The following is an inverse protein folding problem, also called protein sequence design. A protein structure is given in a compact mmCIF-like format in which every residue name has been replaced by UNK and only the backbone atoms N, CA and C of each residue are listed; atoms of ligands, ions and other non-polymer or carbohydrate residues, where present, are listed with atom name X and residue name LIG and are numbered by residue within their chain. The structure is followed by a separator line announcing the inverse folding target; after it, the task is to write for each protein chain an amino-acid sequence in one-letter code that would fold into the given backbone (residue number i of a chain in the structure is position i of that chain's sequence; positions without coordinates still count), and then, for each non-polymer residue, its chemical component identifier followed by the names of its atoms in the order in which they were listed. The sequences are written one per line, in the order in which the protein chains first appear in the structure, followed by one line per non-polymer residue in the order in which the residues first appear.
data_IF_356931418089
#
_entry.id   IF_356931418089
#
_cell.length_a   1.000
_cell.length_b   1.000
_cell.length_c   1.000
_cell.angle_alpha   90.00
_cell.angle_beta   90.00
_cell.angle_gamma   90.00
#
_symmetry.space_group_name_H-M   'P 1'
#
loop_
_entity.id
_entity.type
_entity.pdbx_description
1 polymer ?
#
# COMPACT_ATOMS: atom_id res chain seq x y z
N UNK A 1 18.11 -13.71 10.13
CA UNK A 1 17.50 -12.74 9.42
C UNK A 1 16.14 -12.60 9.59
N UNK A 2 15.43 -11.91 9.90
CA UNK A 2 14.28 -11.75 10.37
C UNK A 2 13.60 -11.13 9.20
N UNK A 3 12.42 -11.71 8.37
CA UNK A 3 11.71 -10.86 7.26
C UNK A 3 10.49 -10.53 7.64
N UNK A 4 10.24 -9.31 8.43
CA UNK A 4 8.92 -8.93 9.00
C UNK A 4 7.57 -9.03 8.05
N UNK A 5 7.94 -8.65 6.96
CA UNK A 5 7.13 -8.06 5.75
C UNK A 5 7.43 -8.17 4.17
N UNK A 6 6.41 -7.73 3.58
CA UNK A 6 6.89 -8.64 1.95
C UNK A 6 7.56 -7.92 1.40
N UNK A 7 7.84 -6.34 1.71
CA UNK A 7 8.69 -5.29 0.75
C UNK A 7 10.00 -5.76 1.46
N UNK A 8 10.62 -6.33 2.48
CA UNK A 8 11.55 -7.04 2.86
C UNK A 8 12.31 -8.63 2.56
N UNK A 9 11.07 -9.47 2.50
CA UNK A 9 10.84 -10.17 1.63
C UNK A 9 11.56 -10.32 0.07
N UNK A 10 10.90 -9.66 -0.60
CA UNK A 10 11.63 -8.93 -2.30
C UNK A 10 12.84 -8.10 -2.15
N UNK A 11 13.31 -7.46 -0.69
CA UNK A 11 14.16 -7.19 -1.39
C UNK A 11 15.67 -7.79 -0.54
N UNK A 12 15.08 -9.13 0.08
CA UNK A 12 15.93 -10.36 0.31
C UNK A 12 16.12 -11.48 -0.64
N UNK A 13 15.41 -11.16 -1.79
CA UNK A 13 15.19 -12.15 -2.86
C UNK A 13 16.17 -11.24 -4.11
N UNK A 14 15.87 -10.18 -3.82
CA UNK A 14 16.83 -9.26 -4.95
C UNK A 14 17.98 -8.96 -4.62
N UNK A 15 18.47 -8.99 -3.19
CA UNK A 15 19.99 -9.23 -2.81
C UNK A 15 20.78 -10.47 -3.41
N UNK A 16 20.29 -11.30 -2.68
CA UNK A 16 20.65 -12.47 -3.02
C UNK A 16 21.29 -13.36 -4.60
N UNK A 17 20.10 -12.25 -5.66
CA UNK A 17 20.45 -12.19 -7.10
C UNK A 17 20.72 -11.64 -7.90
N UNK A 18 21.60 -10.63 -7.09
CA UNK A 18 22.05 -9.29 -7.48
C UNK A 18 23.26 -9.37 -8.37
N UNK A 19 24.28 -10.53 -7.76
CA UNK A 19 25.24 -10.89 -7.99
C UNK A 19 26.43 -10.47 -6.73
N UNK A 20 25.67 -9.08 -6.15
CA UNK A 20 26.83 -8.40 -5.00
C UNK A 20 27.13 -8.83 -3.99
N UNK A 21 26.37 -10.59 -3.24
CA UNK A 21 27.09 -11.18 -2.68
C UNK A 21 28.27 -12.65 -2.87
N UNK A 22 28.28 -12.37 -4.80
CA UNK A 22 28.75 -13.67 -5.14
C UNK A 22 28.05 -14.38 -5.56
N UNK A 23 26.74 -14.47 -5.55
CA UNK A 23 25.59 -15.50 -5.52
C UNK A 23 24.93 -15.06 -6.90
N UNK A 24 24.07 -15.85 -7.86
CA UNK A 24 23.37 -15.80 -8.96
C UNK A 24 22.07 -16.42 -8.96
N UNK A 25 21.95 -17.17 -7.48
CA UNK A 25 21.05 -18.26 -7.37
C UNK A 25 20.44 -17.92 -5.84
N UNK A 26 19.49 -18.25 -5.82
CA UNK A 26 18.91 -18.20 -4.28
C UNK A 26 18.95 -19.14 -3.66
N UNK A 27 19.99 -20.22 -3.98
CA UNK A 27 20.04 -21.91 -2.82
C UNK A 27 18.91 -22.49 -2.13
N UNK A 28 19.19 -23.62 -1.91
CA UNK A 28 18.59 -24.79 -1.02
C UNK A 28 17.65 -23.68 0.22
N UNK A 29 18.64 -23.23 1.18
CA UNK A 29 18.78 -22.58 2.34
C UNK A 29 17.20 -21.41 2.15
N UNK A 30 18.14 -20.35 1.48
CA UNK A 30 17.06 -19.31 1.41
C UNK A 30 15.96 -19.85 0.47
N UNK A 31 15.78 -20.53 -0.39
CA UNK A 31 14.43 -20.93 -1.01
C UNK A 31 13.22 -21.33 -0.02
N UNK A 32 13.93 -22.12 1.08
CA UNK A 32 13.37 -22.85 2.21
C UNK A 32 12.74 -21.58 3.13
N UNK A 33 13.90 -20.56 3.57
CA UNK A 33 13.34 -19.51 4.79
C UNK A 33 12.03 -19.13 3.98
N UNK A 34 11.89 -18.28 2.67
CA UNK A 34 11.61 -17.77 2.05
C UNK A 34 9.73 -18.58 1.76
N UNK A 35 10.05 -19.69 1.32
CA UNK A 35 8.64 -20.44 1.25
C UNK A 35 8.20 -20.86 2.63
N UNK A 36 8.88 -20.57 3.97
CA UNK A 36 8.16 -20.69 5.21
C UNK A 36 8.02 -19.41 5.65
N UNK A 37 8.48 -18.34 5.36
CA UNK A 37 7.63 -16.78 5.31
C UNK A 37 6.08 -17.06 4.59
N UNK A 38 6.10 -17.34 2.93
CA UNK A 38 5.01 -17.32 2.55
C UNK A 38 4.32 -18.10 2.95
N UNK A 39 4.03 -19.55 3.23
CA UNK A 39 3.23 -20.25 4.06
C UNK A 39 2.60 -19.84 5.11
N UNK A 40 3.65 -18.98 6.62
CA UNK A 40 3.23 -18.79 7.45
C UNK A 40 2.73 -16.94 7.27
N UNK A 41 2.61 -16.47 6.52
CA UNK A 41 2.21 -15.19 6.08
C UNK A 41 0.87 -14.91 6.30
N UNK A 42 -0.09 -14.09 6.99
CA UNK A 42 -1.48 -13.49 7.17
C UNK A 42 -1.52 -13.08 5.44
N UNK A 43 -3.09 -13.17 5.11
CA UNK A 43 -3.56 -12.46 3.94
C UNK A 43 -2.96 -11.57 3.61
N UNK A 44 -3.29 -10.47 5.16
CA UNK A 44 -2.69 -8.46 4.40
C UNK A 44 -1.45 -8.87 4.50
N UNK A 45 -0.28 -9.88 4.98
CA UNK A 45 1.12 -9.40 4.71
C UNK A 45 1.39 -10.14 3.21
N UNK A 46 1.01 -11.54 2.67
CA UNK A 46 0.61 -11.29 1.67
C UNK A 46 0.32 -10.24 0.41
N UNK A 47 -0.83 -9.80 0.66
CA UNK A 47 -1.44 -9.07 -0.20
C UNK A 47 0.00 -7.35 0.03
N UNK A 48 0.35 -7.32 1.11
CA UNK A 48 1.42 -6.55 1.08
C UNK A 48 2.55 -6.85 0.40
N UNK A 49 3.11 -7.86 0.07
CA UNK A 49 3.94 -8.17 -0.69
C UNK A 49 3.50 -8.15 -2.00
N UNK A 50 2.38 -8.20 -2.36
CA UNK A 50 2.03 -8.36 -3.57
C UNK A 50 1.81 -7.37 -4.39
N UNK A 51 2.62 -5.78 -3.63
CA UNK A 51 2.78 -4.48 -3.90
C UNK A 51 4.73 -4.30 -4.28
N UNK A 52 4.58 -4.24 -5.54
CA UNK A 52 6.04 -3.79 -5.79
C UNK A 52 6.50 -4.70 -7.40
N UNK A 53 7.07 -4.33 -8.38
CA UNK A 53 7.94 -5.39 -8.78
C UNK A 53 8.68 -5.85 -9.09
N UNK A 54 9.78 -5.74 -8.22
CA UNK A 54 11.16 -6.12 -8.20
C UNK A 54 12.22 -6.17 -7.60
N UNK A 55 11.81 -7.78 -7.22
CA UNK A 55 10.71 -8.89 -7.80
C UNK A 55 9.30 -8.68 -7.15
N UNK A 56 8.24 -9.03 -8.30
CA UNK A 56 7.20 -9.12 -7.99
C UNK A 56 6.97 -10.43 -7.14
N UNK A 57 5.45 -10.87 -5.87
CA UNK A 57 5.25 -11.78 -5.58
C UNK A 57 5.58 -12.55 -6.44
N UNK A 58 4.69 -13.00 -7.39
CA UNK A 58 4.49 -14.05 -8.69
C UNK A 58 6.50 -14.23 -9.11
N UNK A 59 7.25 -13.64 -9.12
CA UNK A 59 8.20 -13.93 -9.53
C UNK A 59 8.72 -14.56 -8.12
N UNK A 60 8.47 -14.42 -7.04
CA UNK A 60 9.23 -15.11 -5.89
C UNK A 60 8.64 -16.65 -5.84
N UNK A 61 7.58 -16.51 -5.89
CA UNK A 61 6.17 -17.89 -6.20
C UNK A 61 7.10 -18.58 -7.06
N UNK A 62 7.26 -17.97 -8.26
CA UNK A 62 7.88 -18.77 -9.57
C UNK A 62 9.22 -19.67 -9.61
N UNK A 63 10.09 -18.94 -8.66
CA UNK A 63 11.38 -19.05 -8.17
C UNK A 63 11.55 -20.15 -6.95
N UNK A 64 10.56 -20.02 -6.54
CA UNK A 64 10.61 -21.21 -4.79
C UNK A 64 9.85 -22.19 -4.71
N UNK A 65 8.73 -22.02 -5.21
CA UNK A 65 7.79 -23.00 -5.75
C UNK A 65 7.08 -23.69 -4.23
N UNK A 66 6.97 -22.25 -3.55
CA UNK A 66 5.86 -22.71 -2.15
C UNK A 66 4.87 -23.89 -2.38
N UNK A 67 4.77 -24.60 -1.11
CA UNK A 67 3.79 -25.20 -1.29
C UNK A 67 2.44 -24.49 -0.24
N UNK A 68 1.52 -24.46 -0.99
CA UNK A 68 0.37 -23.76 0.54
C UNK A 68 -0.23 -24.28 1.04
N UNK A 69 -0.28 -23.57 2.12
CA UNK A 69 -0.77 -25.04 3.25
C UNK A 69 -2.34 -25.16 3.33
N UNK A 70 -3.44 -24.29 2.77
CA UNK A 70 -4.46 -24.77 2.76
C UNK A 70 -5.20 -24.40 1.13
N UNK A 71 -6.65 -24.59 1.29
CA UNK A 71 -7.10 -24.08 0.09
C UNK A 71 -6.76 -22.78 -0.50
N UNK A 72 -7.25 -21.92 0.49
CA UNK A 72 -7.25 -20.28 0.24
C UNK A 72 -5.92 -19.73 0.08
N UNK A 73 -5.01 -20.16 0.48
CA UNK A 73 -3.75 -19.59 0.16
C UNK A 73 -3.04 -20.42 -1.10
N UNK A 74 -3.57 -21.29 -2.21
CA UNK A 74 -3.47 -22.11 -2.94
C UNK A 74 -4.17 -21.35 -4.13
N UNK A 75 -5.61 -20.85 -4.11
CA UNK A 75 -6.27 -20.27 -4.86
C UNK A 75 -5.90 -18.99 -4.71
N UNK A 76 -5.28 -17.96 -3.97
CA UNK A 76 -4.53 -16.67 -3.87
C UNK A 76 -2.90 -16.86 -4.37
N UNK A 77 -1.97 -18.12 -4.13
CA UNK A 77 -1.24 -17.99 -5.23
C UNK A 77 -1.62 -18.09 -6.79
N UNK A 78 -2.67 -18.98 -6.97
CA UNK A 78 -2.63 -19.52 -8.38
C UNK A 78 -3.59 -17.79 -8.87
N UNK A 79 -4.66 -17.14 -8.18
CA UNK A 79 -4.22 -15.86 -8.09
C UNK A 79 -3.31 -14.59 -8.77
N UNK A 80 -2.27 -14.84 -7.77
CA UNK A 80 -1.22 -13.76 -8.21
C UNK A 80 -0.86 -14.37 -9.02
N UNK A 81 -0.49 -15.71 -9.40
CA UNK A 81 0.53 -16.26 -10.51
C UNK A 81 -0.68 -16.08 -12.17
N UNK A 82 -1.35 -15.41 -12.18
CA UNK A 82 -2.96 -15.52 -13.18
C UNK A 82 -3.09 -16.46 -13.74
N UNK A 83 -2.93 -17.70 -12.79
CA UNK A 83 -3.73 -19.21 -13.50
C UNK A 83 -5.26 -18.95 -12.83
N UNK A 84 -5.90 -19.85 -13.00
CA UNK A 84 -7.03 -20.25 -12.81
C UNK A 84 -7.46 -20.30 -11.33
N UNK A 85 -8.43 -20.23 -10.74
CA UNK A 85 -9.01 -19.79 -9.34
C UNK A 85 -10.05 -19.45 -9.31
N UNK A 86 -10.66 -20.40 -7.57
CA UNK A 86 -11.74 -20.23 -7.72
C UNK A 86 -12.65 -18.57 -6.57
N UNK A 87 -13.46 -17.74 -6.96
CA UNK A 87 -13.18 -16.50 -6.57
C UNK A 87 -13.45 -16.49 -4.53
N UNK A 88 -14.61 -17.55 -4.45
CA UNK A 88 -15.07 -17.96 -3.02
C UNK A 88 -13.77 -18.74 -1.99
N UNK A 89 -12.59 -19.04 -2.58
CA UNK A 89 -11.87 -19.65 -2.30
C UNK A 89 -10.29 -18.41 -1.75
N UNK A 90 -10.39 -17.40 -2.21
CA UNK A 90 -9.69 -16.33 -2.29
C UNK A 90 -10.34 -15.63 -1.02
N UNK A 91 -8.99 -15.14 -0.08
CA UNK A 91 -8.98 -14.37 0.90
C UNK A 91 -10.24 -13.05 0.85
N UNK A 92 -11.25 -12.92 1.92
CA UNK A 92 -12.03 -12.19 1.89
C UNK A 92 -11.52 -10.42 0.71
N UNK A 93 -10.39 -10.30 1.69
CA UNK A 93 -9.91 -8.86 1.04
C UNK A 93 -9.95 -8.85 -0.47
N UNK A 94 -9.26 -10.26 -0.99
CA UNK A 94 -8.86 -10.58 -2.27
C UNK A 94 -10.48 -10.47 -3.45
N UNK A 95 -11.62 -11.08 -2.53
CA UNK A 95 -12.54 -10.95 -2.98
C UNK A 95 -13.20 -9.80 -3.36
N UNK A 96 -12.91 -9.15 -2.01
CA UNK A 96 -13.61 -8.05 -2.05
C UNK A 96 -13.18 -6.66 -3.59
N UNK A 97 -11.53 -6.81 -3.36
CA UNK A 97 -11.24 -6.34 -4.40
C UNK A 97 -11.38 -6.70 -5.76
N UNK A 98 -11.90 -8.22 -6.22
CA UNK A 98 -12.11 -8.45 -7.57
C UNK A 98 -13.84 -7.91 -7.58
N UNK A 99 -14.40 -8.16 -6.70
CA UNK A 99 -15.99 -7.89 -7.00
C UNK A 99 -16.02 -6.20 -7.36
N UNK A 100 -15.08 -5.76 -6.06
CA UNK A 100 -15.21 -4.03 -6.75
C UNK A 100 -14.48 -3.89 -8.14
N UNK A 101 -13.30 -4.54 -8.86
CA UNK A 101 -13.02 -4.41 -10.12
C UNK A 101 -14.14 -4.88 -11.00
N UNK A 102 -14.67 -5.48 -10.89
CA UNK A 102 -15.90 -6.59 -11.76
C UNK A 102 -16.85 -5.64 -11.78
N UNK A 103 -16.91 -4.57 -11.00
CA UNK A 103 -18.21 -3.86 -10.85
C UNK A 103 -19.41 -4.12 -10.12
N UNK A 104 -18.83 -5.56 -9.53
CA UNK A 104 -20.34 -5.94 -8.45
C UNK A 104 -20.53 -5.39 -7.21
N UNK A 105 -19.96 -4.10 -6.44
CA UNK A 105 -19.77 -3.26 -5.91
C UNK A 105 -19.22 -2.16 -5.80
N UNK A 106 -19.90 -1.17 -5.78
CA UNK A 106 -18.98 0.28 -5.57
C UNK A 106 -18.65 0.87 -4.47
N UNK A 107 -18.72 -0.05 -3.05
CA UNK A 107 -18.00 -0.29 -1.78
C UNK A 107 -16.79 -0.08 -2.24
N UNK A 108 -16.02 0.67 -1.75
CA UNK A 108 -14.12 0.87 -1.77
C UNK A 108 -14.19 -0.11 -0.93
N UNK A 109 -12.83 -1.18 -1.27
CA UNK A 109 -12.65 -2.13 -0.05
C UNK A 109 -11.49 -1.48 0.74
N UNK A 110 -11.74 -1.94 1.81
CA UNK A 110 -10.58 -1.56 2.81
C UNK A 110 -9.10 -2.13 2.67
N UNK A 111 -8.23 -1.63 1.50
CA UNK A 111 -6.97 -1.81 1.07
C UNK A 111 -5.73 -1.07 0.60
N UNK A 112 -4.69 -1.31 0.89
CA UNK A 112 -3.85 -0.30 0.62
C UNK A 112 -3.90 0.46 -1.16
N UNK A 113 -3.89 1.52 -1.08
CA UNK A 113 -4.73 2.21 -2.23
C UNK A 113 -3.73 1.70 -3.82
N UNK A 114 -2.18 1.44 -3.59
CA UNK A 114 -1.72 1.00 -4.47
C UNK A 114 -2.48 -0.21 -5.09
N UNK A 115 -3.32 -0.73 -4.43
CA UNK A 115 -4.27 -1.86 -5.56
C UNK A 115 -5.45 -0.96 -6.07
N UNK A 116 -6.08 -0.31 -5.59
CA UNK A 116 -6.91 0.77 -6.45
C UNK A 116 -6.41 1.71 -7.59
N UNK A 117 -5.30 2.08 -7.21
CA UNK A 117 -4.91 3.27 -8.45
C UNK A 117 -4.95 2.70 -9.48
N UNK A 118 -5.35 1.75 -10.03
CA UNK A 118 -5.15 1.26 -11.63
C UNK A 118 -6.58 0.84 -12.26
N UNK A 119 -7.26 1.43 -11.04
CA UNK A 119 -8.93 1.30 -11.13
C UNK A 119 -9.42 2.58 -11.89
N UNK A 120 -10.36 2.42 -12.77
CA UNK A 120 -11.18 4.02 -12.81
C UNK A 120 -12.11 4.30 -11.65
N UNK A 121 -11.75 5.32 -10.97
CA UNK A 121 -12.31 5.32 -9.52
C UNK A 121 -13.10 6.69 -9.81
N UNK A 122 -14.13 6.57 -9.29
CA UNK A 122 -15.15 8.26 -9.10
C UNK A 122 -14.45 8.45 -8.36
N UNK A 123 -14.93 10.22 -8.09
CA UNK A 123 -14.23 11.20 -7.32
C UNK A 123 -14.90 10.62 -5.79
N UNK A 124 -15.82 10.33 -5.58
CA UNK A 124 -16.83 9.65 -4.25
C UNK A 124 -15.84 8.19 -3.80
N UNK A 125 -15.42 7.63 -4.48
CA UNK A 125 -14.61 6.74 -4.33
C UNK A 125 -13.15 7.07 -3.97
N UNK A 126 -12.65 8.08 -4.43
CA UNK A 126 -11.15 8.62 -3.89
C UNK A 126 -11.58 9.44 -2.57
N UNK A 127 -13.06 10.01 -3.01
CA UNK A 127 -13.29 10.73 -0.88
C UNK A 127 -13.43 9.77 0.15
N UNK A 128 -13.75 8.60 -0.68
CA UNK A 128 -13.94 7.31 0.53
C UNK A 128 -12.36 7.18 1.00
N UNK A 129 -11.58 6.80 -0.72
CA UNK A 129 -10.30 6.18 -0.42
C UNK A 129 -9.67 7.66 1.00
N UNK A 130 -9.25 8.49 0.39
CA UNK A 130 -8.96 9.63 1.40
C UNK A 130 -9.29 9.86 2.97
N UNK A 131 -10.81 9.71 3.26
CA UNK A 131 -11.57 9.23 4.42
C UNK A 131 -10.75 8.31 5.10
N UNK A 132 -10.84 6.74 4.75
CA UNK A 132 -10.48 6.02 5.37
C UNK A 132 -8.86 5.43 5.50
N UNK A 133 -7.84 6.47 4.33
CA UNK A 133 -6.71 6.02 4.46
C UNK A 133 -5.71 6.84 5.50
N UNK A 134 -4.52 6.33 5.96
CA UNK A 134 -3.57 6.59 6.84
C UNK A 134 -3.32 8.48 6.69
N UNK A 135 -2.27 8.93 7.21
CA UNK A 135 -2.05 9.81 7.69
C UNK A 135 -0.89 9.96 6.54
N UNK A 136 0.13 9.64 6.57
CA UNK A 136 1.33 9.19 5.01
C UNK A 136 1.15 9.09 3.97
N UNK A 137 -0.03 8.56 3.44
CA UNK A 137 -0.57 8.12 1.91
C UNK A 137 -1.35 9.34 2.42
N UNK A 138 -2.09 10.20 3.35
CA UNK A 138 -2.86 10.82 2.97
C UNK A 138 -2.30 12.21 2.42
N UNK A 139 -1.42 12.92 3.24
CA UNK A 139 -0.49 13.79 3.22
C UNK A 139 0.16 14.08 1.45
N UNK A 140 0.73 12.38 1.11
CA UNK A 140 1.80 12.15 -0.55
C UNK A 140 0.49 12.05 -1.44
N UNK A 141 -0.98 11.84 -1.16
CA UNK A 141 -1.61 11.95 -2.18
C UNK A 141 -2.61 13.24 -2.57
N UNK A 142 -2.17 14.55 -1.52
CA UNK A 142 -3.31 15.57 -2.23
C UNK A 142 -3.49 16.62 -3.19
N UNK A 143 -2.48 15.85 -4.18
CA UNK A 143 -2.09 16.63 -5.71
C UNK A 143 -2.96 15.38 -6.19
N UNK A 144 -3.56 13.97 -6.28
CA UNK A 144 -4.26 13.02 -6.28
C UNK A 144 -5.31 13.27 -6.72
N UNK A 145 -5.59 13.34 -5.41
CA UNK A 145 -7.33 13.77 -4.90
C UNK A 145 -7.40 15.50 -5.37
N UNK A 146 -6.72 16.48 -5.69
CA UNK A 146 -7.20 17.54 -6.57
C UNK A 146 -7.65 17.37 -7.96
N UNK A 147 -6.55 16.08 -8.56
CA UNK A 147 -6.75 16.09 -10.39
C UNK A 147 -8.16 14.78 -10.04
N UNK A 148 -8.79 14.03 -9.16
CA UNK A 148 -9.49 13.84 -9.29
C UNK A 148 -10.77 13.89 -8.32
N UNK A 149 -10.87 15.16 -8.40
CA UNK A 149 -12.13 16.34 -7.83
C UNK A 149 -12.50 15.32 -6.56
N UNK A 150 -11.75 15.52 -5.41
CA UNK A 150 -12.40 15.18 -4.11
C UNK A 150 -12.70 16.09 -3.71
N UNK A 151 -11.90 17.26 -3.89
CA UNK A 151 -12.09 18.47 -3.51
C UNK A 151 -13.36 19.22 -3.93
N UNK A 152 -13.64 19.01 -4.89
CA UNK A 152 -15.11 19.62 -5.50
C UNK A 152 -16.43 19.03 -4.32
N UNK A 153 -16.26 17.87 -3.82
CA UNK A 153 -17.19 16.97 -3.35
C UNK A 153 -17.35 17.71 -1.43
N UNK A 154 -18.57 18.31 -1.58
CA UNK A 154 -18.84 19.29 0.04
C UNK A 154 -18.07 18.59 0.83
N UNK A 155 -17.27 20.10 2.02
CA UNK A 155 -17.10 19.49 2.98
C UNK A 155 -15.57 18.66 2.65
N UNK A 156 -14.95 17.52 1.74
CA UNK A 156 -13.78 16.71 1.96
C UNK A 156 -12.71 17.73 1.96
N UNK A 157 -12.45 19.19 1.94
CA UNK A 157 -11.50 20.09 2.20
C UNK A 157 -11.03 20.13 3.60
N UNK A 158 -12.01 20.18 4.15
CA UNK A 158 -12.22 20.47 5.73
C UNK A 158 -11.79 19.00 6.45
N UNK A 159 -12.49 17.84 6.05
CA UNK A 159 -12.41 16.55 6.37
C UNK A 159 -10.86 16.23 6.30
N UNK A 160 -10.51 16.33 5.19
CA UNK A 160 -9.01 16.33 4.83
C UNK A 160 -8.10 17.44 5.56
N UNK A 161 -7.91 18.48 6.14
CA UNK A 161 -7.35 19.37 7.18
C UNK A 161 -7.67 19.19 7.91
N UNK A 162 -8.35 18.26 8.92
CA UNK A 162 -8.51 18.25 9.59
C UNK A 162 -8.18 16.90 10.30
N UNK A 163 -8.01 15.95 9.46
CA UNK A 163 -7.12 14.80 9.24
C UNK A 163 -5.31 14.67 9.36
N UNK A 164 -5.19 15.84 8.58
CA UNK A 164 -3.77 16.33 8.62
C UNK A 164 -3.35 16.95 9.97
N UNK A 165 -4.24 17.56 10.41
CA UNK A 165 -3.61 18.38 11.92
C UNK A 165 -3.79 17.47 13.13
N UNK A 166 -4.68 15.82 13.04
CA UNK A 166 -4.33 15.21 14.20
C UNK A 166 -3.64 14.82 14.71
N UNK A 167 -3.00 15.20 15.55
CA UNK A 167 -1.58 15.73 16.43
C UNK A 167 -1.12 13.92 16.98
N UNK A 168 -2.14 12.99 16.93
CA UNK A 168 -1.87 11.81 17.61
C UNK A 168 -1.37 10.78 16.24
N UNK A 169 -1.69 11.87 14.76
CA UNK A 169 -1.70 10.82 13.65
C UNK A 169 -0.32 11.52 13.28
N UNK A 170 0.16 12.44 13.56
CA UNK A 170 1.03 13.33 13.35
C UNK A 170 2.22 12.72 13.68
N UNK A 171 2.28 12.63 15.41
CA UNK A 171 3.36 11.77 16.14
C UNK A 171 3.36 10.33 15.54
N UNK A 172 2.11 9.38 15.49
CA UNK A 172 2.33 7.82 14.62
C UNK A 172 3.32 7.92 13.48
N UNK A 173 3.20 9.43 12.81
CA UNK A 173 3.75 9.13 11.30
C UNK A 173 4.75 9.08 11.56
N UNK A 174 5.42 10.19 12.33
CA UNK A 174 6.74 10.36 12.81
C UNK A 174 7.38 11.26 11.35
N UNK A 175 6.59 11.55 10.79
CA UNK A 175 6.76 12.65 9.77
C UNK A 175 8.25 14.11 10.22
N UNK A 176 9.11 14.29 9.37
CA UNK A 176 10.02 15.19 9.53
C UNK A 176 9.78 16.59 9.17
N UNK A 177 9.92 17.52 9.56
CA UNK A 177 9.43 19.03 9.01
C UNK A 177 10.26 19.04 7.74
N UNK A 178 11.37 18.47 7.21
CA UNK A 178 11.60 18.57 5.81
C UNK A 178 10.73 18.22 4.86
N UNK A 179 10.14 16.61 5.24
CA UNK A 179 9.12 16.12 4.21
C UNK A 179 7.76 16.85 4.25
N UNK A 180 7.44 17.51 5.09
CA UNK A 180 6.16 18.64 4.75
C UNK A 180 6.70 19.87 4.34
N UNK A 181 7.79 20.45 4.25
CA UNK A 181 7.98 21.66 4.00
C UNK A 181 8.14 20.58 1.98
N UNK A 182 8.85 19.96 1.73
CA UNK A 182 9.13 19.24 0.33
C UNK A 182 7.37 18.80 -0.16
N UNK A 183 6.44 18.62 0.85
CA UNK A 183 5.09 18.22 0.24
C UNK A 183 4.69 19.89 -0.22
N UNK A 184 4.58 20.56 0.95
CA UNK A 184 4.05 21.67 0.57
C UNK A 184 4.34 22.72 -0.75
N UNK A 185 5.91 22.58 -0.49
CA UNK A 185 6.63 22.98 -2.34
C UNK A 185 5.92 22.74 -3.76
N UNK A 186 5.59 20.83 -3.06
CA UNK A 186 5.17 20.45 -4.07
C UNK A 186 3.43 20.53 -4.71
N UNK A 187 3.09 21.86 -3.84
CA UNK A 187 1.39 21.10 -3.71
C UNK A 187 1.07 21.89 -5.03
N UNK A 188 -0.04 21.34 -5.79
CA UNK A 188 -0.45 21.96 -7.10
C UNK A 188 -1.59 23.09 -6.73
N UNK A 189 -1.98 23.92 -7.27
CA UNK A 189 -2.56 25.01 -6.94
C UNK A 189 -4.09 24.80 -6.93
N UNK A 190 -4.61 23.90 -7.71
CA UNK A 190 -6.10 22.83 -7.13
C UNK A 190 -6.14 22.44 -6.12
N UNK A 191 -5.25 22.39 -5.00
CA UNK A 191 -5.13 22.15 -3.42
C UNK A 191 -5.86 23.13 -2.40
N UNK A 192 -6.70 23.03 -2.04
CA UNK A 192 -7.55 24.38 -1.45
C UNK A 192 -6.66 24.73 -0.16
N UNK A 193 -6.81 26.35 -0.56
CA UNK A 193 -6.29 26.62 0.71
C UNK A 193 -6.28 26.18 2.13
N UNK A 194 -7.56 26.03 2.65
CA UNK A 194 -7.85 25.15 4.12
C UNK A 194 -6.75 23.71 4.21
N UNK A 195 -6.57 23.41 3.16
CA UNK A 195 -5.37 22.44 3.03
C UNK A 195 -3.97 22.47 3.40
N UNK A 196 -3.73 23.76 2.49
CA UNK A 196 -2.44 24.59 2.61
C UNK A 196 -1.84 24.62 4.05
N UNK A 197 -3.00 25.61 4.29
CA UNK A 197 -2.57 26.08 6.30
C UNK A 197 -2.95 24.86 6.81
N UNK A 198 -3.68 24.04 7.13
CA UNK A 198 -3.51 22.57 7.67
C UNK A 198 -2.25 22.08 7.90
N UNK A 199 -1.48 21.86 6.40
CA UNK A 199 -0.02 21.44 6.13
C UNK A 199 1.20 22.72 7.08
N UNK A 200 1.14 24.05 7.13
CA UNK A 200 1.58 24.94 7.27
C UNK A 200 1.69 24.75 9.06
N UNK A 201 0.77 24.21 9.67
CA UNK A 201 0.63 24.43 11.21
C UNK A 201 1.17 22.56 11.53
N UNK A 202 0.95 21.73 10.77
CA UNK A 202 0.91 20.31 10.92
C UNK A 202 3.17 20.47 10.89
N UNK A 203 3.84 21.59 10.31
CA UNK A 203 5.40 21.55 10.53
C UNK A 203 5.26 22.42 11.40
N UNK A 204 5.07 22.69 12.24
CA UNK A 204 5.32 23.31 13.78
C UNK A 204 5.31 22.06 14.84
N UNK A 205 4.05 20.91 14.88
CA UNK A 205 3.76 19.92 15.42
C UNK A 205 4.96 18.94 15.16
N UNK A 206 5.45 19.16 13.91
CA UNK A 206 6.65 18.01 13.53
C UNK A 206 8.12 18.32 14.14
N UNK A 207 7.80 19.30 14.53
CA UNK A 207 9.07 19.77 15.28
C UNK A 207 9.13 18.77 16.64
N UNK A 208 8.13 18.42 17.07
CA UNK A 208 8.39 17.12 18.30
C UNK A 208 8.82 16.10 17.88
N UNK A 209 8.80 15.64 16.85
CA UNK A 209 9.41 14.59 16.25
C UNK A 209 10.54 14.45 15.54
N UNK A 210 11.38 15.57 16.23
CA UNK A 210 13.21 15.97 15.88
C UNK A 210 13.50 14.97 17.36
N UNK A 211 14.27 14.37 17.06
CA UNK A 211 15.80 13.87 18.11
C UNK A 211 16.40 14.80 18.81
#
# INVERSE_FOLDING_TARGET
LVIDNGKQLRNFVQIMRSGAIQRKSLGSLPKKMINQWLINASDNQLLSANIGNQPSLADVLKMTHPKPKDTNQDAFFAYILGKKYELEQLPTKVQALEKFRQGLTQDVPDLPMQLLTNLSLSAQQWAEIAKNGGWQMLRMNLNTFARHGVFEIEGMDNVIANKLQDQDMIRKSRVLPYQLMATWAALDDAVPQVVRQALEQVMQAALQNVP
#
